data_IF_172892498344
#
_entry.id   IF_172892498344
#
_cell.length_a   1.000
_cell.length_b   1.000
_cell.length_c   1.000
_cell.angle_alpha   90.00
_cell.angle_beta   90.00
_cell.angle_gamma   90.00
#
_symmetry.space_group_name_H-M   'P 1'
#
loop_
_entity.id
_entity.type
_entity.pdbx_description
1 polymer ?
#
# COMPACT_ATOMS: atom_id res chain seq x y z
N UNK A 1 13.48 13.89 -1.14
CA UNK A 1 12.64 14.97 -0.80
C UNK A 1 11.08 13.84 -0.73
N UNK A 2 11.05 12.36 -1.43
CA UNK A 2 10.14 11.45 -0.71
C UNK A 2 10.48 11.10 0.66
N UNK A 3 11.32 11.09 0.79
CA UNK A 3 11.64 10.27 2.80
C UNK A 3 11.23 11.35 3.31
N UNK A 4 11.45 12.63 3.37
CA UNK A 4 10.85 13.50 4.33
C UNK A 4 9.49 13.46 4.53
N UNK A 5 8.48 13.28 3.23
CA UNK A 5 7.12 13.31 3.19
C UNK A 5 6.74 12.24 4.11
N UNK A 6 7.36 11.38 3.70
CA UNK A 6 7.29 9.65 4.29
C UNK A 6 7.33 9.81 5.69
N UNK A 7 8.48 9.90 6.27
CA UNK A 7 8.45 10.34 7.59
C UNK A 7 7.32 11.41 8.56
N UNK A 8 6.98 12.52 7.74
CA UNK A 8 6.37 13.21 8.26
C UNK A 8 4.82 13.23 8.16
N UNK A 9 4.70 11.87 7.04
CA UNK A 9 2.67 11.37 7.19
C UNK A 9 2.88 10.06 8.72
N UNK A 10 3.89 10.60 9.69
CA UNK A 10 3.59 9.65 10.80
C UNK A 10 3.74 10.34 11.87
N UNK A 11 3.63 11.71 11.59
CA UNK A 11 3.78 12.77 12.85
C UNK A 11 2.46 13.16 13.27
N UNK A 12 2.77 13.30 15.51
CA UNK A 12 1.51 13.02 15.93
C UNK A 12 0.72 14.55 15.83
N UNK A 13 1.34 15.23 14.88
CA UNK A 13 0.86 16.39 14.49
C UNK A 13 -0.15 16.65 13.82
N UNK A 14 -1.55 16.91 13.41
CA UNK A 14 -2.58 16.97 12.39
C UNK A 14 -2.02 17.28 11.20
N UNK A 15 -1.35 18.44 11.59
CA UNK A 15 -1.58 19.86 10.32
C UNK A 15 -0.39 19.63 9.31
N UNK A 16 0.61 18.73 10.68
CA UNK A 16 1.91 17.80 9.26
C UNK A 16 2.03 16.50 8.90
N UNK A 17 0.78 15.58 9.45
CA UNK A 17 0.84 14.58 8.42
C UNK A 17 -0.15 15.03 7.41
N UNK A 18 -1.10 15.64 7.48
CA UNK A 18 -1.85 16.00 6.23
C UNK A 18 -1.54 16.36 5.39
N UNK A 19 -0.75 17.85 5.53
CA UNK A 19 0.22 18.04 4.76
C UNK A 19 1.18 17.13 4.16
N UNK A 20 1.88 16.61 4.57
CA UNK A 20 2.57 15.22 4.13
C UNK A 20 2.22 14.15 3.58
N UNK A 21 1.23 13.68 3.36
CA UNK A 21 -0.13 12.92 2.77
C UNK A 21 -0.57 14.20 1.73
N UNK A 22 -0.92 15.20 1.62
CA UNK A 22 -1.31 15.26 0.68
C UNK A 22 -0.22 15.97 -0.50
N UNK A 23 1.21 16.61 0.09
CA UNK A 23 2.03 16.36 -0.74
C UNK A 23 2.27 15.05 -1.65
N UNK A 24 2.50 14.32 -0.87
CA UNK A 24 2.68 12.60 -1.31
C UNK A 24 1.43 12.26 -2.81
N UNK A 25 0.38 12.82 -1.99
CA UNK A 25 -0.87 12.53 -3.36
C UNK A 25 -0.21 13.66 -4.65
N UNK A 26 -0.32 14.65 -4.29
CA UNK A 26 0.16 15.41 -5.66
C UNK A 26 1.30 14.59 -6.26
N UNK A 27 2.22 14.52 -5.80
CA UNK A 27 3.58 13.87 -6.51
C UNK A 27 3.27 12.39 -7.17
N UNK A 28 2.58 11.83 -6.29
CA UNK A 28 1.71 10.73 -6.89
C UNK A 28 1.19 11.05 -8.46
N UNK A 29 0.28 11.70 -8.57
CA UNK A 29 -0.10 12.37 -9.48
C UNK A 29 0.72 13.42 -11.06
N UNK A 30 1.71 13.65 -10.54
CA UNK A 30 2.32 14.23 -11.62
C UNK A 30 3.67 13.34 -11.62
N UNK A 31 3.82 12.37 -10.89
CA UNK A 31 5.58 11.83 -10.88
C UNK A 31 5.30 11.10 -11.87
N UNK A 32 4.70 10.09 -12.11
CA UNK A 32 4.70 9.02 -13.24
C UNK A 32 5.30 7.67 -12.87
N UNK A 33 6.01 7.38 -13.67
CA UNK A 33 7.14 6.70 -13.59
C UNK A 33 8.45 6.77 -12.95
N UNK A 34 8.72 8.28 -12.75
CA UNK A 34 9.60 8.86 -11.96
C UNK A 34 9.56 8.59 -10.84
N UNK A 35 8.29 8.18 -10.11
CA UNK A 35 8.18 7.91 -8.81
C UNK A 35 8.44 6.41 -8.22
N UNK A 36 8.85 5.79 -9.41
CA UNK A 36 8.85 4.23 -9.17
C UNK A 36 9.74 3.34 -8.17
N UNK A 37 10.85 3.93 -7.98
CA UNK A 37 11.46 3.61 -7.26
C UNK A 37 11.46 3.93 -5.86
N UNK A 38 10.58 4.93 -5.74
CA UNK A 38 9.57 5.37 -3.98
C UNK A 38 8.41 5.04 -3.55
N UNK A 39 7.81 3.89 -4.76
CA UNK A 39 6.46 3.55 -4.32
C UNK A 39 6.50 2.26 -2.96
N UNK A 40 7.94 1.82 -2.80
CA UNK A 40 7.55 0.94 -1.70
C UNK A 40 7.35 1.87 -0.32
N UNK A 41 8.12 3.07 -0.56
CA UNK A 41 8.27 3.98 0.66
C UNK A 41 7.04 4.48 0.99
N UNK A 42 6.60 5.50 -0.33
CA UNK A 42 4.97 6.01 -0.53
C UNK A 42 4.09 5.22 -0.01
N UNK A 43 3.63 3.75 -0.11
CA UNK A 43 2.69 2.73 -0.09
C UNK A 43 3.09 2.39 1.38
N UNK A 44 4.39 2.75 2.30
CA UNK A 44 4.34 2.15 3.39
C UNK A 44 4.25 3.46 4.71
N UNK A 45 4.20 4.71 3.97
CA UNK A 45 3.58 6.01 4.79
C UNK A 45 2.09 6.03 4.00
N UNK A 46 1.15 5.33 3.34
CA UNK A 46 0.06 5.40 2.59
C UNK A 46 -0.99 4.53 3.46
N UNK A 47 -0.56 3.42 3.58
CA UNK A 47 -1.35 2.06 4.16
C UNK A 47 -1.74 3.01 5.77
N UNK A 48 -0.75 3.03 6.51
CA UNK A 48 -1.21 3.37 7.79
C UNK A 48 -2.40 4.30 7.75
N UNK A 49 -2.46 5.17 7.13
CA UNK A 49 -3.15 6.93 6.94
C UNK A 49 -4.51 6.18 6.53
N UNK A 50 -4.63 5.33 5.56
CA UNK A 50 -5.98 4.75 5.46
C UNK A 50 -7.27 4.57 6.75
N UNK A 51 -6.40 4.61 8.04
CA UNK A 51 -7.46 4.66 9.17
C UNK A 51 -6.75 5.37 10.10
N UNK A 52 -6.23 6.54 9.63
CA UNK A 52 -5.88 7.95 10.80
C UNK A 52 -7.17 8.18 10.93
N UNK A 53 -6.97 8.45 12.71
CA UNK A 53 -8.17 9.36 13.26
C UNK A 53 -9.28 10.52 12.03
N UNK A 54 -8.32 11.19 11.60
CA UNK A 54 -9.10 12.51 10.94
C UNK A 54 -9.23 11.57 9.39
N UNK A 55 -10.64 11.99 8.80
CA UNK A 55 -11.33 12.36 8.22
C UNK A 55 -10.49 12.46 6.73
N UNK A 56 -9.87 13.32 6.93
CA UNK A 56 -9.15 14.44 5.63
C UNK A 56 -7.74 13.63 5.40
N UNK A 57 -7.31 12.70 6.15
CA UNK A 57 -6.35 12.36 5.79
C UNK A 57 -6.84 10.96 5.37
N UNK A 58 -7.74 10.06 6.15
CA UNK A 58 -8.31 8.97 5.16
C UNK A 58 -8.49 9.23 3.45
N UNK A 59 -9.50 10.02 3.31
CA UNK A 59 -9.46 10.47 2.09
C UNK A 59 -8.51 10.51 1.25
N UNK A 60 -7.88 11.23 1.80
CA UNK A 60 -6.13 11.59 0.93
C UNK A 60 -5.47 10.07 0.62
N UNK A 61 -5.15 9.34 1.71
CA UNK A 61 -4.48 8.47 1.88
C UNK A 61 -5.41 7.08 0.80
N UNK A 62 -6.61 6.84 0.88
CA UNK A 62 -7.57 6.38 -0.12
C UNK A 62 -7.24 6.52 -1.38
N UNK A 63 -7.14 8.22 -1.77
CA UNK A 63 -7.11 8.48 -2.86
C UNK A 63 -5.67 7.91 -3.76
N UNK A 64 -4.61 8.46 -2.94
CA UNK A 64 -3.51 8.31 -3.34
C UNK A 64 -2.97 6.68 -3.41
N UNK A 65 -3.57 5.60 -2.67
CA UNK A 65 -3.61 4.55 -3.06
C UNK A 65 -3.96 4.27 -3.62
N UNK A 66 -5.39 4.40 -4.42
CA UNK A 66 -5.89 3.95 -5.44
C UNK A 66 -4.88 4.34 -6.45
N UNK A 67 -4.68 5.86 -7.21
CA UNK A 67 -3.64 6.17 -7.69
C UNK A 67 -2.33 5.07 -7.75
N UNK A 68 -1.79 5.00 -6.73
CA UNK A 68 -0.54 3.59 -7.19
C UNK A 68 -1.00 2.72 -7.50
N UNK A 69 -1.74 2.34 -7.34
CA UNK A 69 -2.34 1.04 -7.82
C UNK A 69 -3.00 0.88 -9.34
N UNK A 70 -3.09 2.32 -10.17
CA UNK A 70 -3.32 2.18 -11.46
C UNK A 70 -1.93 2.50 -11.97
N UNK A 71 -1.02 2.66 -11.63
CA UNK A 71 -0.11 2.78 -12.17
C UNK A 71 0.35 1.28 -12.75
N UNK A 72 0.95 1.52 -13.89
CA UNK A 72 1.28 -0.14 -14.29
C UNK A 72 2.91 -0.01 -14.41
N UNK A 73 3.33 -0.48 -12.87
CA UNK A 73 4.91 -0.62 -12.86
C UNK A 73 4.89 -1.90 -13.78
N UNK A 74 6.24 -1.56 -14.65
CA UNK A 74 6.44 -2.55 -15.38
C UNK A 74 8.05 -2.94 -14.33
N UNK A 75 8.44 -3.91 -14.26
CA UNK A 75 9.76 -4.56 -13.69
C UNK A 75 10.91 -3.83 -14.47
N UNK A 76 11.02 -3.52 -15.60
CA UNK A 76 11.55 -2.57 -16.25
C UNK A 76 12.25 -1.68 -16.12
N UNK A 77 11.06 -0.69 -15.54
CA UNK A 77 11.43 0.73 -14.79
C UNK A 77 11.85 0.97 -13.52
N UNK A 78 12.20 -0.58 -12.78
CA UNK A 78 13.05 0.04 -11.50
C UNK A 78 11.91 -0.69 -10.31
N UNK A 79 10.26 -0.90 -10.68
CA UNK A 79 9.21 -1.66 -9.60
C UNK A 79 9.72 -2.82 -9.05
N UNK A 80 10.21 -2.36 -8.13
CA UNK A 80 10.75 -3.85 -6.70
C UNK A 80 9.76 -3.96 -6.47
N UNK A 81 8.86 -5.49 -6.60
CA UNK A 81 7.87 -6.38 -6.29
C UNK A 81 7.97 -7.01 -4.76
N UNK A 82 9.29 -6.98 -4.43
CA UNK A 82 9.37 -7.56 -3.33
C UNK A 82 9.33 -6.44 -1.96
N UNK A 83 9.63 -5.17 -2.30
CA UNK A 83 9.58 -4.17 -1.16
C UNK A 83 8.07 -3.62 -0.76
N UNK A 84 7.38 -3.92 -1.73
CA UNK A 84 5.88 -3.88 -1.96
C UNK A 84 4.90 -4.62 -1.24
N UNK A 85 5.08 -6.49 -1.11
CA UNK A 85 5.03 -7.02 -0.91
C UNK A 85 5.26 -7.21 0.28
N UNK A 86 6.09 -7.20 0.69
CA UNK A 86 6.79 -6.83 2.44
C UNK A 86 6.04 -5.91 3.08
N UNK A 87 5.85 -4.86 2.63
CA UNK A 87 4.74 -3.58 3.18
C UNK A 87 3.70 -4.24 3.41
N UNK A 88 3.03 -4.60 2.45
CA UNK A 88 1.26 -5.05 2.07
C UNK A 88 1.32 -6.23 3.16
N UNK A 89 2.57 -6.79 3.55
CA UNK A 89 2.24 -8.23 4.42
C UNK A 89 2.32 -7.62 5.56
N UNK A 90 3.11 -6.88 6.00
CA UNK A 90 3.15 -5.87 7.40
C UNK A 90 1.81 -5.55 7.98
N UNK A 91 1.05 -4.65 6.63
CA UNK A 91 -0.18 -4.58 7.32
C UNK A 91 -1.76 -4.99 7.44
N UNK A 92 -1.14 -6.83 6.98
CA UNK A 92 -1.95 -7.42 7.28
C UNK A 92 -2.23 -7.56 8.43
N UNK A 93 -1.57 -7.46 9.84
CA UNK A 93 -1.44 -7.38 11.15
C UNK A 93 -1.74 -5.99 11.76
N UNK A 94 -2.55 -5.18 11.08
CA UNK A 94 -3.31 -3.76 11.03
C UNK A 94 -4.50 -4.30 12.06
N UNK A 95 -4.82 -3.55 13.09
CA UNK A 95 -5.99 -3.93 13.62
C UNK A 95 -7.28 -3.02 13.16
N UNK A 96 -6.59 -2.05 12.23
CA UNK A 96 -7.81 -1.86 10.84
C UNK A 96 -8.14 -2.39 9.93
N UNK A 97 -9.78 -2.79 9.96
CA UNK A 97 -10.07 -3.95 9.13
C UNK A 97 -9.78 -3.20 7.59
N UNK A 98 -9.77 -2.00 7.45
CA UNK A 98 -10.20 -0.95 6.26
C UNK A 98 -7.93 -0.96 5.71
N UNK A 99 -7.34 -0.69 6.22
CA UNK A 99 -6.03 -1.09 5.96
C UNK A 99 -5.50 -2.62 6.12
N UNK A 100 -5.64 -3.46 6.57
CA UNK A 100 -5.99 -4.95 5.99
C UNK A 100 -6.16 -5.26 5.06
N UNK A 101 -7.71 -4.41 4.12
CA UNK A 101 -8.34 -5.16 2.94
C UNK A 101 -7.52 -4.36 2.27
N UNK A 102 -7.04 -3.12 2.28
CA UNK A 102 -6.13 -2.62 0.99
C UNK A 102 -5.07 -3.26 0.97
N UNK A 103 -4.03 -3.42 2.05
CA UNK A 103 -3.10 -4.25 1.98
C UNK A 103 -3.41 -5.36 1.15
N UNK A 104 -4.56 -6.35 1.19
CA UNK A 104 -4.81 -7.41 0.66
C UNK A 104 -5.19 -7.39 -1.13
N UNK A 105 -5.52 -6.51 -1.15
CA UNK A 105 -6.05 -5.67 -2.77
C UNK A 105 -4.06 -5.06 -3.34
N UNK A 106 -3.46 -4.75 -2.63
CA UNK A 106 -2.26 -5.15 -3.01
C UNK A 106 -1.34 -6.59 -3.23
N UNK A 107 -2.06 -7.21 -2.08
CA UNK A 107 -0.69 -8.74 -2.48
C UNK A 107 -1.85 -9.38 -4.11
N UNK A 108 -2.64 -9.21 -4.43
CA UNK A 108 -3.57 -9.59 -5.11
C UNK A 108 -3.44 -9.20 -6.43
N UNK A 109 -3.00 -7.72 -6.34
CA UNK A 109 -2.96 -6.98 -7.71
C UNK A 109 -1.66 -7.50 -8.02
N UNK A 110 -0.02 -7.41 -7.21
CA UNK A 110 1.13 -8.00 -7.60
C UNK A 110 0.78 -9.65 -7.94
N UNK A 111 -0.18 -10.66 -7.29
CA UNK A 111 -0.13 -12.06 -7.82
C UNK A 111 -0.94 -12.27 -9.22
N UNK A 112 -1.29 -11.51 -9.49
CA UNK A 112 -1.91 -10.86 -10.75
C UNK A 112 -1.12 -10.42 -11.66
N UNK A 113 -0.53 -9.21 -11.94
CA UNK A 113 0.47 -8.92 -12.74
C UNK A 113 1.15 -9.49 -12.35
N UNK A 114 2.15 -9.49 -11.57
CA UNK A 114 3.80 -10.66 -11.77
C UNK A 114 4.22 -11.61 -10.89
N UNK A 115 2.67 -12.83 -11.32
CA UNK A 115 2.98 -14.10 -10.90
C UNK A 115 3.94 -15.48 -11.07
N UNK A 116 5.00 -14.68 -12.32
CA UNK A 116 6.15 -15.19 -12.71
C UNK A 116 7.26 -15.01 -11.28
N UNK A 117 7.38 -13.76 -11.15
CA UNK A 117 8.15 -13.55 -9.99
C UNK A 117 7.80 -13.39 -8.48
N UNK A 118 6.32 -13.78 -8.60
CA UNK A 118 6.43 -13.66 -7.23
C UNK A 118 6.18 -15.16 -7.03
N UNK A 119 5.90 -16.12 -7.78
CA UNK A 119 6.41 -17.71 -7.29
C UNK A 119 7.98 -18.04 -7.51
N UNK A 120 8.89 -17.17 -7.53
CA UNK A 120 10.28 -17.67 -7.39
C UNK A 120 10.56 -16.97 -5.78
N UNK A 121 9.70 -16.58 -5.28
CA UNK A 121 9.92 -16.03 -3.81
C UNK A 121 9.03 -17.61 -3.00
N UNK A 122 10.31 -18.15 -1.64
CA UNK A 122 10.09 -19.49 -1.53
C UNK A 122 8.72 -19.38 -0.40
N UNK A 123 7.59 -18.28 -0.44
CA UNK A 123 6.61 -18.27 0.93
C UNK A 123 5.37 -18.63 0.50
N UNK A 124 4.78 -19.21 -0.72
CA UNK A 124 3.60 -19.34 -1.26
C UNK A 124 3.07 -20.09 -0.71
N UNK A 125 2.91 -21.24 0.38
CA UNK A 125 2.40 -22.11 1.44
C UNK A 125 1.79 -21.30 2.15
N UNK A 126 2.03 -20.17 2.78
CA UNK A 126 1.79 -19.59 4.38
C UNK A 126 0.80 -18.30 3.46
N UNK A 127 1.32 -17.93 2.39
CA UNK A 127 0.41 -16.52 1.63
C UNK A 127 -0.81 -17.06 1.42
N UNK A 128 -1.05 -18.04 0.62
CA UNK A 128 -2.07 -18.65 -0.59
C UNK A 128 -2.55 -19.21 0.94
N UNK A 129 -2.59 -19.59 2.15
CA UNK A 129 -3.32 -20.46 3.05
C UNK A 129 -4.31 -18.98 3.91
N UNK A 130 -2.80 -18.11 4.19
CA UNK A 130 -3.77 -17.12 5.31
C UNK A 130 -4.47 -16.03 4.18
N UNK A 131 -3.77 -16.00 3.12
CA UNK A 131 -5.05 -15.06 2.29
C UNK A 131 -6.55 -15.73 1.84
N UNK A 132 -6.34 -17.37 1.68
CA UNK A 132 -7.29 -17.86 1.39
C UNK A 132 -8.17 -17.81 2.56
N UNK A 133 -7.79 -18.10 3.69
CA UNK A 133 -8.05 -17.64 5.51
C UNK A 133 -9.01 -16.33 5.46
N UNK A 134 -8.35 -15.35 4.93
CA UNK A 134 -8.35 -14.04 5.26
C UNK A 134 -9.96 -14.04 4.44
N UNK A 135 -9.85 -14.30 3.39
CA UNK A 135 -10.57 -13.14 2.71
C UNK A 135 -11.79 -14.68 2.69
N UNK A 136 -11.89 -15.59 3.30
CA UNK A 136 -13.19 -16.81 3.69
C UNK A 136 -13.43 -15.70 5.08
N UNK A 137 -12.78 -15.56 5.92
CA UNK A 137 -13.65 -14.70 7.11
C UNK A 137 -13.66 -13.37 6.90
N UNK A 138 -13.52 -12.81 5.93
CA UNK A 138 -13.99 -11.46 5.48
C UNK A 138 -15.71 -11.63 4.60
N UNK A 139 -15.51 -12.53 3.74
CA UNK A 139 -16.85 -13.11 3.17
C UNK A 139 -17.74 -14.06 4.35
N UNK A 140 -17.54 -14.13 5.45
CA UNK A 140 -18.52 -14.98 6.17
C UNK A 140 -18.64 -13.99 7.63
N UNK A 141 -18.20 -12.77 7.52
CA UNK A 141 -18.33 -11.53 8.36
C UNK A 141 -19.76 -10.77 7.88
N UNK A 142 -19.95 -10.90 6.43
CA UNK A 142 -20.69 -9.89 5.62
C UNK A 142 -22.02 -10.47 5.46
N UNK A 143 -22.43 -12.02 5.63
CA UNK A 143 -23.80 -12.45 5.83
C UNK A 143 -23.88 -13.28 7.06
#
# INVERSE_FOLDING_TARGET
MAEILVQRAASPDEFTRLTAITWINEFVKLGGDQLVPYYADILGAILPCISDKEEKIRVVARETNEELRTIKADPAEGFEVGPILSIARRQLSSEFEATRIEALHWISTLLNRHRTEVTGTCVQIVIFFTCFLAIMIIVNSLF
#
